data_IF_082219823036
#
_entry.id   IF_082219823036
#
_cell.length_a   1.000
_cell.length_b   1.000
_cell.length_c   1.000
_cell.angle_alpha   90.00
_cell.angle_beta   90.00
_cell.angle_gamma   90.00
#
_symmetry.space_group_name_H-M   'P 1'
#
loop_
_entity.id
_entity.type
_entity.pdbx_description
1 polymer ?
#
# COMPACT_ATOMS: atom_id res chain seq x y z
N UNK A 1 7.22 13.72 -17.70
CA UNK A 1 7.97 13.69 -16.64
C UNK A 1 8.81 14.05 -15.55
N UNK A 2 7.75 14.66 -14.60
CA UNK A 2 8.51 15.48 -13.31
C UNK A 2 8.51 14.54 -12.05
N UNK A 3 10.13 14.47 -11.96
CA UNK A 3 10.18 13.38 -10.58
C UNK A 3 9.41 14.47 -9.48
N UNK A 4 8.32 14.60 -8.73
CA UNK A 4 8.00 14.62 -7.60
C UNK A 4 8.33 13.67 -6.45
N UNK A 5 9.66 14.16 -6.09
CA UNK A 5 10.17 14.01 -4.71
C UNK A 5 9.82 13.99 -3.47
N UNK A 6 9.26 13.15 -3.05
CA UNK A 6 8.67 12.69 -1.83
C UNK A 6 10.00 12.70 -1.02
N UNK A 7 9.65 13.47 -0.18
CA UNK A 7 10.99 13.49 0.94
C UNK A 7 10.60 12.68 1.90
N UNK A 8 10.91 11.35 1.92
CA UNK A 8 10.89 10.68 3.03
C UNK A 8 11.90 10.89 4.17
N UNK A 9 11.36 11.56 5.03
CA UNK A 9 12.38 11.27 6.63
C UNK A 9 13.16 10.16 6.97
N UNK A 10 14.51 9.79 7.11
CA UNK A 10 15.23 8.73 7.39
C UNK A 10 14.57 7.84 8.43
N UNK A 11 14.63 6.83 8.66
CA UNK A 11 14.15 6.14 10.29
C UNK A 11 15.27 7.24 11.60
N UNK A 12 16.52 6.94 10.99
CA UNK A 12 17.51 7.57 12.04
C UNK A 12 17.03 8.94 12.53
N UNK A 13 16.39 9.80 11.50
CA UNK A 13 15.83 11.01 12.14
C UNK A 13 14.78 10.93 12.87
N UNK A 14 13.85 10.38 12.87
CA UNK A 14 12.39 9.75 13.60
C UNK A 14 13.23 9.42 15.38
N UNK A 15 13.99 8.75 15.17
CA UNK A 15 14.88 8.45 16.41
C UNK A 15 15.70 9.59 16.95
N UNK A 16 16.06 10.33 16.78
CA UNK A 16 16.67 11.58 17.32
C UNK A 16 15.32 12.49 17.77
N UNK A 17 14.21 12.59 17.30
CA UNK A 17 13.26 13.68 17.62
C UNK A 17 12.22 13.39 18.71
N UNK A 18 12.53 12.02 19.02
CA UNK A 18 11.75 11.58 19.98
C UNK A 18 12.15 11.22 21.25
N UNK A 19 14.04 12.03 21.57
CA UNK A 19 14.50 11.47 22.88
C UNK A 19 14.40 12.97 23.42
N UNK A 20 13.84 14.02 22.83
CA UNK A 20 13.93 15.13 23.61
C UNK A 20 12.98 15.69 24.22
N UNK A 21 11.39 15.19 24.05
CA UNK A 21 10.28 15.51 24.95
C UNK A 21 9.67 13.99 25.40
N UNK A 22 10.32 14.01 26.72
CA UNK A 22 9.52 13.56 27.65
C UNK A 22 8.43 13.77 28.87
N UNK A 23 7.22 13.78 28.66
CA UNK A 23 6.09 13.48 29.49
C UNK A 23 5.15 13.81 29.12
N UNK A 24 3.75 12.77 29.53
CA UNK A 24 2.46 12.54 29.91
C UNK A 24 1.88 11.87 28.23
N UNK A 25 1.55 10.54 27.90
CA UNK A 25 1.09 10.01 27.51
C UNK A 25 -0.57 8.87 27.87
N UNK A 26 -1.04 9.44 27.73
CA UNK A 26 -2.70 9.26 28.10
C UNK A 26 -2.80 7.93 26.28
N UNK A 27 -2.65 6.93 26.51
CA UNK A 27 -3.06 6.29 25.28
C UNK A 27 -4.90 5.95 25.27
N UNK A 28 -5.36 6.85 23.88
CA UNK A 28 -6.40 6.73 23.38
C UNK A 28 -6.14 5.49 22.63
N UNK A 29 -7.01 4.10 23.09
CA UNK A 29 -7.16 3.56 21.75
C UNK A 29 -8.22 2.89 20.80
N UNK A 30 -7.80 3.48 19.31
CA UNK A 30 -9.16 3.50 18.87
C UNK A 30 -8.92 2.18 18.36
N UNK A 31 -9.95 1.10 18.84
CA UNK A 31 -10.06 -0.26 18.42
C UNK A 31 -10.86 -0.09 16.93
N UNK A 32 -10.58 -0.87 15.90
CA UNK A 32 -11.09 -1.29 14.87
C UNK A 32 -12.42 -2.44 15.72
N UNK A 33 -13.54 -1.91 16.33
CA UNK A 33 -14.85 -2.20 16.56
C UNK A 33 -15.91 -2.37 15.24
N UNK A 34 -15.97 -3.68 14.89
CA UNK A 34 -17.35 -4.43 14.37
C UNK A 34 -18.32 -4.81 15.17
N UNK A 35 -18.93 -3.75 15.55
CA UNK A 35 -20.22 -4.51 16.53
C UNK A 35 -21.65 -4.45 15.55
N UNK A 36 -22.38 -5.18 15.68
CA UNK A 36 -23.82 -5.55 14.50
C UNK A 36 -24.79 -4.77 15.15
N UNK A 37 -25.88 -3.78 14.90
CA UNK A 37 -26.83 -3.00 15.33
C UNK A 37 -28.17 -3.95 14.24
N UNK A 38 -29.14 -4.10 15.38
CA UNK A 38 -30.12 -5.01 15.04
C UNK A 38 -31.37 -4.18 14.33
N UNK A 39 -31.40 -4.27 13.02
CA UNK A 39 -32.84 -3.68 12.51
C UNK A 39 -34.48 -3.73 13.40
N UNK A 40 -34.44 -3.09 13.72
CA UNK A 40 -36.22 -2.66 13.86
C UNK A 40 -36.77 -2.15 12.68
N UNK A 41 -38.08 -2.68 12.27
CA UNK A 41 -38.76 -2.11 11.06
C UNK A 41 -39.38 -0.65 11.72
N UNK A 42 -39.57 0.10 10.46
CA UNK A 42 -40.70 0.71 10.46
C UNK A 42 -40.39 1.71 8.91
N UNK A 43 -41.94 1.85 8.49
CA UNK A 43 -42.03 2.88 7.48
C UNK A 43 -41.68 3.04 6.09
N UNK A 44 -41.94 2.63 4.80
CA UNK A 44 -41.71 3.40 3.51
C UNK A 44 -42.97 4.32 3.52
N UNK A 45 -42.37 5.52 2.85
CA UNK A 45 -43.04 6.71 2.08
C UNK A 45 -42.93 6.49 0.66
N UNK A 46 -43.98 6.60 0.06
CA UNK A 46 -44.82 6.79 -1.31
C UNK A 46 -44.17 7.62 -2.09
N UNK A 47 -44.51 6.63 -3.70
CA UNK A 47 -43.66 7.33 -4.92
C UNK A 47 -44.13 8.62 -5.41
N UNK A 48 -43.59 9.98 -5.42
CA UNK A 48 -43.40 10.73 -6.58
C UNK A 48 -43.48 10.40 -8.04
N UNK A 49 -44.61 11.13 -8.98
CA UNK A 49 -44.54 10.68 -10.83
C UNK A 49 -44.33 11.49 -11.23
N UNK A 50 -42.71 11.50 -11.61
CA UNK A 50 -42.40 12.39 -12.88
C UNK A 50 -41.06 11.74 -13.20
N UNK A 51 -40.95 10.41 -14.26
CA UNK A 51 -39.70 10.41 -14.67
C UNK A 51 -40.14 9.98 -16.06
N UNK A 52 -40.02 10.87 -17.12
CA UNK A 52 -39.73 10.13 -18.42
C UNK A 52 -38.61 9.52 -18.81
N UNK A 53 -38.98 8.08 -19.43
CA UNK A 53 -37.98 7.52 -20.72
C UNK A 53 -36.55 7.59 -20.93
N UNK A 54 -35.88 6.38 -20.83
CA UNK A 54 -35.01 6.11 -21.94
C UNK A 54 -34.38 4.98 -21.42
N UNK A 55 -35.43 3.83 -22.23
CA UNK A 55 -34.71 2.22 -22.11
C UNK A 55 -33.82 1.56 -21.13
N UNK A 56 -34.87 0.46 -21.50
CA UNK A 56 -34.55 -0.74 -20.04
C UNK A 56 -33.63 -1.46 -20.79
N UNK A 57 -32.67 -1.88 -20.04
CA UNK A 57 -31.84 -3.41 -20.54
C UNK A 57 -32.34 -4.50 -19.49
N UNK A 58 -32.18 -5.60 -20.08
CA UNK A 58 -33.04 -7.18 -19.53
C UNK A 58 -32.04 -7.28 -18.03
N UNK A 59 -32.72 -7.90 -17.06
CA UNK A 59 -32.11 -8.48 -16.01
C UNK A 59 -30.95 -9.26 -16.49
N UNK A 60 -30.28 -9.15 -15.71
CA UNK A 60 -29.47 -10.30 -15.52
C UNK A 60 -29.54 -11.56 -14.51
N UNK A 61 -29.07 -12.73 -14.54
CA UNK A 61 -29.38 -14.12 -13.85
C UNK A 61 -29.28 -13.69 -12.40
N UNK A 62 -30.07 -14.32 -11.37
CA UNK A 62 -29.92 -14.15 -9.66
C UNK A 62 -28.21 -15.25 -9.55
N UNK A 63 -28.03 -14.48 -8.49
CA UNK A 63 -26.41 -14.54 -7.69
C UNK A 63 -26.97 -16.25 -6.76
N UNK A 64 -25.78 -16.77 -7.43
CA UNK A 64 -25.71 -17.91 -6.40
C UNK A 64 -25.30 -17.93 -4.86
N UNK A 65 -25.99 -18.58 -4.17
CA UNK A 65 -25.39 -18.35 -2.60
C UNK A 65 -24.03 -18.64 -2.58
N UNK A 66 -23.22 -17.34 -1.83
CA UNK A 66 -21.84 -18.14 -1.57
C UNK A 66 -21.79 -19.02 -0.15
N UNK A 67 -21.24 -20.18 -0.22
CA UNK A 67 -21.41 -21.17 1.41
C UNK A 67 -20.32 -20.55 2.00
N UNK A 68 -20.96 -21.18 3.20
CA UNK A 68 -20.28 -20.29 4.14
C UNK A 68 -19.05 -21.70 4.88
N UNK A 69 -18.01 -21.36 4.45
CA UNK A 69 -16.63 -22.23 4.99
C UNK A 69 -16.72 -21.67 6.77
N UNK A 70 -17.20 -22.37 7.57
CA UNK A 70 -16.90 -22.03 8.94
C UNK A 70 -16.30 -23.13 9.35
N UNK A 71 -14.76 -23.57 9.24
CA UNK A 71 -14.32 -24.37 9.80
C UNK A 71 -12.60 -23.94 10.34
N UNK A 72 -12.22 -22.61 11.29
CA UNK A 72 -10.88 -22.75 11.80
C UNK A 72 -10.51 -22.29 12.73
N UNK A 73 -10.24 -22.98 13.79
CA UNK A 73 -10.41 -22.62 14.84
C UNK A 73 -8.88 -22.48 15.60
N UNK A 74 -8.13 -21.65 15.85
CA UNK A 74 -6.85 -21.39 16.33
C UNK A 74 -6.30 -22.21 17.44
N UNK A 75 -5.64 -23.33 17.72
CA UNK A 75 -5.48 -23.75 19.30
C UNK A 75 -4.40 -22.58 19.64
N UNK A 76 -4.35 -22.29 20.96
CA UNK A 76 -3.73 -21.38 22.18
C UNK A 76 -2.60 -22.82 21.81
N UNK A 77 -1.06 -21.82 21.59
CA UNK A 77 0.52 -22.37 22.14
C UNK A 77 0.90 -21.10 23.15
N UNK A 78 0.99 -21.75 23.64
CA UNK A 78 1.82 -20.61 25.14
C UNK A 78 2.84 -20.26 24.43
N UNK A 79 2.87 -18.86 24.85
CA UNK A 79 4.02 -17.85 24.46
C UNK A 79 4.98 -17.86 26.19
N UNK A 80 6.33 -18.28 25.96
CA UNK A 80 7.01 -18.54 26.72
C UNK A 80 7.89 -16.78 26.44
N UNK A 81 7.43 -16.19 27.26
CA UNK A 81 8.99 -14.63 26.44
C UNK A 81 10.16 -15.10 27.80
N UNK A 82 10.78 -14.78 26.52
CA UNK A 82 12.31 -14.65 26.85
C UNK A 82 12.76 -12.92 25.96
N UNK A 83 13.57 -12.33 27.23
CA UNK A 83 14.54 -11.18 26.89
C UNK A 83 15.05 -10.58 26.35
N UNK A 84 14.78 -9.28 25.55
CA UNK A 84 15.99 -8.75 24.89
C UNK A 84 16.89 -8.92 24.54
N UNK A 85 16.80 -9.37 22.85
CA UNK A 85 18.09 -8.84 22.21
C UNK A 85 18.51 -7.47 21.70
N UNK A 86 19.63 -6.94 22.07
CA UNK A 86 20.04 -5.58 22.50
C UNK A 86 20.12 -5.12 20.42
N UNK A 87 18.82 -4.05 20.22
CA UNK A 87 19.18 -3.10 19.00
C UNK A 87 20.17 -2.65 17.73
N UNK A 88 21.26 -3.16 18.09
CA UNK A 88 22.85 -3.48 17.46
C UNK A 88 22.91 -4.46 16.74
N UNK A 89 22.31 -5.50 17.04
CA UNK A 89 22.33 -6.77 16.90
C UNK A 89 21.48 -7.22 15.17
N UNK A 90 20.31 -6.31 15.23
CA UNK A 90 19.26 -6.54 14.63
C UNK A 90 19.19 -5.35 13.95
N UNK A 91 19.62 -4.23 13.94
CA UNK A 91 20.47 -3.69 12.93
C UNK A 91 21.58 -3.95 11.92
N UNK A 92 22.45 -4.79 12.41
CA UNK A 92 23.23 -5.35 11.84
C UNK A 92 23.10 -6.83 10.77
N UNK A 93 21.83 -7.50 11.19
CA UNK A 93 21.38 -8.08 10.31
C UNK A 93 20.66 -7.90 9.55
N UNK A 94 19.56 -6.97 9.47
CA UNK A 94 19.12 -6.45 8.21
C UNK A 94 20.44 -5.94 7.05
N UNK A 95 21.66 -5.07 7.42
CA UNK A 95 22.24 -4.22 6.60
C UNK A 95 23.77 -5.03 5.95
N UNK A 96 23.88 -6.26 6.56
CA UNK A 96 24.64 -7.39 5.66
C UNK A 96 24.33 -7.93 4.86
N UNK A 97 25.20 -7.77 3.71
CA UNK A 97 25.17 -8.34 2.80
C UNK A 97 24.30 -9.90 2.66
N UNK A 98 23.40 -10.05 1.83
CA UNK A 98 23.22 -11.73 1.89
C UNK A 98 23.09 -11.91 0.03
N UNK A 99 23.76 -13.42 0.20
CA UNK A 99 24.24 -13.66 -1.07
C UNK A 99 23.29 -15.04 -1.53
N UNK A 100 22.99 -15.68 -2.45
CA UNK A 100 22.38 -17.01 -3.14
C UNK A 100 23.83 -17.84 -3.41
N UNK A 101 23.78 -19.21 -2.46
CA UNK A 101 24.49 -20.12 -2.64
C UNK A 101 23.86 -21.78 -2.96
N UNK A 102 24.88 -22.51 -3.68
CA UNK A 102 24.26 -23.67 -4.37
C UNK A 102 24.97 -24.78 -3.13
N UNK A 103 24.05 -25.87 -2.79
CA UNK A 103 24.06 -26.70 -1.19
C UNK A 103 25.39 -27.47 -1.64
N UNK A 104 25.54 -28.24 -3.07
CA UNK A 104 27.00 -28.72 -3.23
C UNK A 104 28.50 -27.86 -2.71
N UNK A 105 28.23 -26.55 -2.90
CA UNK A 105 29.12 -25.53 -2.59
C UNK A 105 28.95 -25.28 -1.43
N UNK A 106 28.10 -25.39 -0.49
CA UNK A 106 28.06 -24.98 1.02
C UNK A 106 28.55 -26.72 1.26
N UNK A 107 27.99 -27.41 0.89
CA UNK A 107 29.14 -28.78 1.52
C UNK A 107 29.84 -28.81 1.33
N UNK A 108 30.83 -28.61 0.26
CA UNK A 108 32.17 -28.71 0.05
C UNK A 108 33.04 -28.06 1.60
N UNK A 109 32.48 -26.56 2.00
CA UNK A 109 32.78 -26.04 3.54
C UNK A 109 32.53 -26.89 4.40
N UNK A 110 31.52 -27.60 4.45
CA UNK A 110 30.99 -28.40 5.70
C UNK A 110 32.56 -29.65 5.79
N UNK A 111 32.90 -30.06 4.76
CA UNK A 111 33.93 -31.10 4.88
C UNK A 111 35.22 -30.71 5.66
N UNK A 112 35.84 -29.36 5.92
CA UNK A 112 36.32 -28.19 6.97
C UNK A 112 35.95 -28.08 8.00
N UNK A 113 34.91 -28.52 8.55
CA UNK A 113 34.07 -28.08 10.23
C UNK A 113 34.76 -29.29 10.95
N UNK A 114 35.60 -28.97 12.39
CA UNK A 114 35.92 -29.63 13.58
C UNK A 114 35.17 -29.47 14.59
N UNK A 115 34.91 -30.61 15.64
CA UNK A 115 34.13 -30.21 16.58
C UNK A 115 34.71 -29.06 17.52
N UNK A 116 33.83 -28.60 17.91
CA UNK A 116 34.45 -27.48 18.45
C UNK A 116 34.70 -27.95 20.35
N UNK A 117 33.80 -29.26 20.60
CA UNK A 117 34.88 -29.56 21.95
C UNK A 117 35.98 -30.78 21.98
N UNK A 118 35.82 -31.75 21.20
CA UNK A 118 37.26 -32.03 20.86
C UNK A 118 38.11 -32.10 19.93
N UNK A 119 37.99 -31.37 18.94
CA UNK A 119 39.02 -30.63 18.10
C UNK A 119 38.94 -31.83 16.50
N UNK A 120 38.07 -33.33 16.74
CA UNK A 120 37.87 -34.02 15.49
C UNK A 120 37.18 -33.59 14.16
N UNK A 121 37.52 -34.05 13.11
CA UNK A 121 37.00 -34.02 12.09
C UNK A 121 35.02 -34.25 12.48
N UNK A 122 34.24 -33.39 12.27
CA UNK A 122 33.17 -33.72 12.31
C UNK A 122 32.44 -33.92 10.53
N UNK A 123 31.91 -35.18 10.44
CA UNK A 123 30.94 -35.50 9.76
C UNK A 123 29.56 -34.67 9.24
N UNK A 124 29.82 -34.35 8.01
CA UNK A 124 27.98 -33.40 7.75
C UNK A 124 27.30 -34.63 7.73
N UNK A 125 26.11 -34.70 8.26
CA UNK A 125 25.51 -35.75 8.52
C UNK A 125 24.39 -35.34 7.05
N UNK A 126 24.79 -35.72 5.96
CA UNK A 126 24.09 -35.22 4.97
C UNK A 126 22.71 -35.50 5.03
N UNK A 127 22.18 -36.80 5.64
CA UNK A 127 20.94 -37.19 6.24
C UNK A 127 20.32 -36.23 7.24
N UNK A 128 20.67 -35.17 7.58
CA UNK A 128 19.92 -34.22 8.59
C UNK A 128 20.04 -32.92 8.40
N UNK A 129 20.56 -32.84 6.81
CA UNK A 129 19.81 -31.07 6.29
C UNK A 129 18.42 -30.76 6.55
N UNK A 130 18.21 -30.25 6.92
CA UNK A 130 16.73 -29.56 7.39
C UNK A 130 16.57 -27.96 6.62
N UNK A 131 15.30 -27.85 6.28
CA UNK A 131 15.27 -26.63 5.63
C UNK A 131 14.37 -26.02 6.40
N UNK A 132 14.29 -24.53 7.01
CA UNK A 132 12.71 -23.98 7.47
C UNK A 132 12.85 -22.44 6.39
N UNK A 133 12.20 -22.85 5.68
CA UNK A 133 11.90 -21.67 4.42
C UNK A 133 13.28 -21.30 4.00
N UNK A 134 14.19 -20.01 3.95
CA UNK A 134 14.88 -19.92 3.51
C UNK A 134 16.05 -20.18 4.49
N UNK A 135 16.12 -21.09 5.56
CA UNK A 135 17.19 -21.32 6.47
C UNK A 135 17.70 -22.93 5.99
N UNK A 136 18.76 -22.94 5.84
CA UNK A 136 19.48 -23.94 5.60
C UNK A 136 19.23 -24.62 7.40
N UNK A 137 19.57 -25.46 8.53
CA UNK A 137 19.84 -26.33 9.34
C UNK A 137 20.86 -27.82 8.89
N UNK A 138 21.70 -27.64 9.78
CA UNK A 138 23.13 -28.93 9.23
C UNK A 138 23.24 -30.02 10.94
N UNK A 139 23.10 -30.40 10.78
CA UNK A 139 23.91 -31.42 12.61
C UNK A 139 25.09 -31.79 12.21
N UNK A 140 25.69 -31.78 12.90
CA UNK A 140 27.49 -32.48 12.60
C UNK A 140 27.48 -33.84 13.92
N UNK A 141 28.13 -34.64 13.39
CA UNK A 141 28.39 -35.54 14.60
C UNK A 141 29.89 -35.71 14.59
N UNK A 142 30.86 -35.97 15.45
CA UNK A 142 31.93 -36.13 15.73
C UNK A 142 32.06 -38.10 16.13
N UNK A 143 33.41 -38.01 15.71
CA UNK A 143 33.38 -39.70 16.00
C UNK A 143 33.12 -40.12 17.82
N UNK A 144 33.45 -39.25 18.17
CA UNK A 144 33.29 -39.36 19.63
C UNK A 144 31.69 -39.03 20.30
N UNK A 145 31.29 -39.00 19.17
CA UNK A 145 29.24 -38.26 19.67
C UNK A 145 29.10 -37.33 19.99
N UNK A 146 29.88 -36.14 19.78
CA UNK A 146 29.05 -34.96 20.04
C UNK A 146 28.77 -34.32 18.93
N UNK A 147 27.39 -33.45 19.15
CA UNK A 147 26.64 -32.93 18.29
C UNK A 147 26.42 -31.67 18.33
N UNK A 148 26.73 -30.93 16.96
CA UNK A 148 27.18 -29.91 16.94
C UNK A 148 25.60 -29.43 15.88
N UNK A 149 25.17 -28.00 16.10
CA UNK A 149 24.62 -27.33 14.76
C UNK A 149 25.03 -26.21 14.13
N UNK A 150 25.02 -26.06 13.15
CA UNK A 150 24.78 -24.48 12.29
C UNK A 150 23.86 -24.54 11.53
N UNK A 151 23.48 -23.03 11.31
CA UNK A 151 22.24 -22.39 10.75
C UNK A 151 22.73 -21.33 9.58
N UNK A 152 22.63 -21.05 8.15
CA UNK A 152 22.60 -20.19 7.28
C UNK A 152 22.64 -19.24 7.93
N UNK A 153 21.60 -18.56 8.34
CA UNK A 153 20.98 -16.90 9.19
C UNK A 153 20.91 -17.39 10.45
N UNK A 154 20.98 -16.10 11.27
CA UNK A 154 20.38 -15.85 12.81
C UNK A 154 19.32 -15.89 13.04
N UNK A 155 18.86 -16.24 14.25
CA UNK A 155 17.60 -16.39 14.49
C UNK A 155 17.06 -15.10 15.07
N UNK A 156 15.89 -14.94 15.07
CA UNK A 156 15.24 -13.36 15.58
C UNK A 156 13.85 -13.96 15.98
N UNK A 157 14.01 -13.93 17.54
CA UNK A 157 12.29 -14.72 18.42
C UNK A 157 12.04 -16.10 17.63
N UNK A 158 13.64 -16.86 17.96
CA UNK A 158 13.03 -18.37 17.34
C UNK A 158 12.46 -18.37 16.10
N UNK A 159 12.61 -17.59 15.20
CA UNK A 159 12.79 -17.63 13.60
C UNK A 159 13.78 -17.05 12.90
N UNK A 160 13.75 -18.15 11.37
CA UNK A 160 15.23 -17.96 10.97
C UNK A 160 14.80 -15.84 10.22
N UNK A 161 15.65 -15.36 9.84
CA UNK A 161 15.82 -13.60 9.98
C UNK A 161 15.41 -13.62 8.71
N UNK A 162 15.72 -14.44 7.47
CA UNK A 162 15.42 -14.76 6.30
C UNK A 162 13.73 -14.98 6.05
N UNK A 163 13.47 -15.31 6.87
CA UNK A 163 11.81 -15.60 6.95
C UNK A 163 10.98 -14.59 6.62
N UNK A 164 11.38 -13.60 8.01
CA UNK A 164 11.19 -12.66 8.30
C UNK A 164 11.10 -11.48 7.15
N UNK A 165 12.47 -11.54 6.85
CA UNK A 165 13.38 -10.38 6.09
C UNK A 165 12.54 -10.51 4.89
N UNK A 166 12.05 -11.93 3.62
CA UNK A 166 11.44 -12.24 3.01
C UNK A 166 9.79 -11.54 2.83
N UNK A 167 9.11 -11.93 3.82
CA UNK A 167 7.62 -11.84 3.82
C UNK A 167 7.47 -10.72 4.18
N UNK A 168 8.19 -9.60 5.10
CA UNK A 168 7.95 -8.20 4.85
C UNK A 168 8.83 -7.44 3.18
N UNK A 169 9.46 -7.94 2.94
CA UNK A 169 10.37 -7.48 1.70
C UNK A 169 9.13 -7.43 0.55
N UNK A 170 8.33 -8.65 0.16
CA UNK A 170 7.33 -8.90 -0.59
C UNK A 170 6.03 -7.72 -0.03
N UNK A 171 5.66 -7.74 1.01
CA UNK A 171 4.62 -6.54 1.29
C UNK A 171 5.08 -4.94 0.93
N UNK A 172 6.31 -4.75 1.43
CA UNK A 172 6.94 -2.93 1.20
C UNK A 172 7.19 -3.32 -0.18
N UNK A 173 7.91 -4.25 -1.20
CA UNK A 173 7.43 -3.89 -2.62
C UNK A 173 6.14 -4.07 -3.27
N UNK A 174 5.40 -4.46 -3.05
CA UNK A 174 4.04 -4.40 -3.29
C UNK A 174 4.04 -5.51 -4.50
N UNK A 175 4.53 -6.38 -4.12
CA UNK A 175 4.39 -7.87 -4.94
C UNK A 175 3.78 -9.01 -4.03
N UNK A 176 3.29 -9.76 -4.96
CA UNK A 176 2.25 -11.25 -4.55
C UNK A 176 3.14 -12.45 -4.24
N UNK A 177 2.70 -12.50 -3.30
CA UNK A 177 3.22 -14.33 -2.48
C UNK A 177 3.50 -15.05 -3.81
N UNK A 178 2.62 -15.19 -3.97
CA UNK A 178 2.46 -16.04 -5.72
C UNK A 178 3.76 -15.92 -6.67
N UNK A 179 3.73 -14.56 -6.89
CA UNK A 179 4.68 -13.84 -7.93
C UNK A 179 6.46 -14.52 -7.38
N UNK A 180 6.92 -14.28 -6.21
CA UNK A 180 7.89 -14.26 -5.28
C UNK A 180 7.94 -15.67 -5.26
N UNK A 181 7.43 -16.52 -5.19
CA UNK A 181 7.41 -17.80 -4.78
C UNK A 181 7.62 -18.50 -6.37
N UNK A 182 6.84 -18.47 -6.89
CA UNK A 182 7.13 -18.63 -8.06
C UNK A 182 8.58 -18.68 -8.97
N UNK A 183 8.73 -17.43 -8.45
CA UNK A 183 10.37 -16.83 -8.99
C UNK A 183 11.33 -17.98 -8.07
N UNK A 184 11.42 -18.13 -7.36
CA UNK A 184 11.86 -19.21 -5.91
C UNK A 184 11.86 -20.12 -7.00
N UNK A 185 10.76 -20.70 -6.58
CA UNK A 185 10.41 -22.33 -7.61
C UNK A 185 11.06 -22.92 -8.75
N UNK A 186 11.61 -21.27 -10.12
CA UNK A 186 11.71 -21.53 -11.19
C UNK A 186 13.22 -21.41 -10.92
N UNK A 187 14.07 -21.15 -9.58
CA UNK A 187 15.46 -21.23 -9.39
C UNK A 187 15.86 -22.28 -8.69
N UNK A 188 14.87 -23.39 -8.29
CA UNK A 188 14.66 -23.92 -7.22
C UNK A 188 15.53 -23.77 -5.71
N UNK A 189 14.77 -21.86 -5.57
CA UNK A 189 15.31 -22.12 -4.05
C UNK A 189 14.55 -22.03 -3.14
N UNK A 190 15.24 -22.54 -1.78
CA UNK A 190 14.77 -22.91 -0.72
C UNK A 190 13.98 -21.44 -0.12
N UNK A 191 12.13 -21.69 0.63
CA UNK A 191 11.41 -20.55 0.53
C UNK A 191 10.23 -20.64 1.27
N UNK A 192 10.30 -19.41 1.70
CA UNK A 192 8.66 -19.67 3.27
C UNK A 192 7.46 -20.34 2.78
N UNK A 193 6.54 -21.08 3.05
CA UNK A 193 5.43 -21.74 2.48
C UNK A 193 4.30 -19.86 3.10
N UNK A 194 3.20 -20.65 2.56
CA UNK A 194 2.58 -19.55 2.05
C UNK A 194 1.86 -19.32 3.52
N UNK A 195 1.36 -20.30 4.64
CA UNK A 195 1.10 -20.80 5.87
C UNK A 195 2.23 -19.66 6.78
N UNK A 196 3.46 -19.50 6.42
CA UNK A 196 4.18 -18.78 7.17
C UNK A 196 4.57 -17.23 7.01
N UNK A 197 4.02 -17.06 5.38
CA UNK A 197 4.38 -15.66 4.92
C UNK A 197 2.82 -15.24 5.68
N UNK A 198 2.03 -15.85 5.35
CA UNK A 198 0.57 -15.11 6.00
C UNK A 198 0.99 -15.28 7.53
N UNK A 199 1.09 -15.78 8.15
CA UNK A 199 1.69 -15.48 9.37
C UNK A 199 2.83 -14.62 9.90
N UNK A 200 3.54 -14.50 9.18
CA UNK A 200 4.80 -13.34 9.51
C UNK A 200 3.51 -12.22 9.44
N UNK A 201 3.19 -11.91 8.19
CA UNK A 201 2.31 -10.82 7.68
C UNK A 201 1.25 -10.27 8.67
N UNK A 202 0.38 -10.94 9.15
CA UNK A 202 -0.85 -10.69 10.35
C UNK A 202 0.10 -10.02 11.66
N UNK A 203 1.11 -11.26 11.51
CA UNK A 203 1.32 -10.63 13.35
C UNK A 203 2.39 -10.12 13.76
N UNK A 204 3.53 -9.64 12.44
CA UNK A 204 4.53 -9.36 12.62
C UNK A 204 4.58 -7.84 11.47
N UNK A 205 4.44 -8.13 10.30
CA UNK A 205 4.30 -7.14 9.20
C UNK A 205 3.62 -5.95 9.36
N UNK A 206 1.93 -6.50 9.33
CA UNK A 206 1.64 -5.17 9.28
C UNK A 206 1.18 -4.51 10.78
N UNK A 207 1.12 -4.85 11.49
CA UNK A 207 1.08 -4.44 12.82
C UNK A 207 2.44 -3.74 13.20
N UNK A 208 3.88 -3.69 12.38
CA UNK A 208 4.96 -2.92 12.53
C UNK A 208 4.37 -2.12 11.45
N UNK A 209 4.26 -2.20 10.70
CA UNK A 209 3.70 -1.16 9.21
C UNK A 209 2.36 -0.05 9.96
N UNK A 210 1.66 -0.38 10.43
CA UNK A 210 0.67 -0.07 11.18
C UNK A 210 1.09 1.48 12.02
N UNK A 211 2.02 1.12 13.10
CA UNK A 211 2.91 1.51 14.06
C UNK A 211 3.58 2.53 13.53
N UNK A 212 4.56 2.20 12.46
CA UNK A 212 5.33 3.16 11.46
C UNK A 212 4.46 4.32 10.75
N UNK A 213 3.55 4.05 10.56
CA UNK A 213 2.41 4.63 9.72
C UNK A 213 1.91 5.97 10.82
N UNK A 214 1.18 5.29 12.67
CA UNK A 214 1.21 6.38 12.72
C UNK A 214 1.59 7.04 13.91
N UNK A 215 3.07 7.03 14.00
CA UNK A 215 4.15 7.23 14.11
C UNK A 215 4.94 8.62 13.40
N UNK A 216 4.66 8.22 12.30
CA UNK A 216 5.01 9.23 10.76
C UNK A 216 3.23 10.40 10.92
N UNK A 217 2.08 10.01 11.24
CA UNK A 217 0.99 10.52 10.66
C UNK A 217 1.20 11.29 12.19
N UNK A 218 1.25 11.13 13.29
CA UNK A 218 1.30 12.36 14.46
C UNK A 218 2.47 12.94 14.13
N UNK A 219 3.69 13.44 13.63
CA UNK A 219 4.51 14.15 12.87
C UNK A 219 3.99 14.96 12.13
N UNK A 220 3.32 14.20 10.99
CA UNK A 220 3.01 15.47 10.02
C UNK A 220 1.52 16.10 10.76
N UNK A 221 0.87 15.69 11.58
CA UNK A 221 0.10 16.09 12.26
C UNK A 221 0.36 17.32 13.16
N UNK A 222 1.70 17.11 13.67
CA UNK A 222 1.67 18.02 15.08
C UNK A 222 2.67 19.15 13.85
N UNK A 223 3.24 19.11 12.36
CA UNK A 223 3.77 19.77 11.49
C UNK A 223 2.95 20.73 10.85
N UNK A 224 1.44 20.48 10.87
CA UNK A 224 0.43 21.09 9.90
C UNK A 224 -1.03 21.78 11.21
N UNK A 225 -0.41 21.89 12.61
CA UNK A 225 -1.08 22.32 13.43
C UNK A 225 -0.86 24.21 13.46
N UNK A 226 -1.46 24.48 13.70
CA UNK A 226 -1.50 26.21 13.43
C UNK A 226 -1.57 27.21 12.05
N UNK A 227 -1.77 25.96 10.90
CA UNK A 227 -1.56 26.58 9.39
C UNK A 227 -3.27 26.27 9.27
N UNK A 228 -3.29 26.95 8.18
CA UNK A 228 -4.54 26.66 7.19
C UNK A 228 -4.07 26.13 5.70
N UNK A 229 -4.80 25.17 6.12
CA UNK A 229 -4.96 24.03 5.30
C UNK A 229 -5.32 24.22 4.15
N UNK A 230 -5.35 23.97 2.78
CA UNK A 230 -6.19 23.81 1.33
C UNK A 230 -5.84 21.87 0.79
N UNK A 231 -6.70 21.74 1.33
CA UNK A 231 -6.59 20.09 1.04
C UNK A 231 -6.99 19.58 -0.61
N UNK A 232 -6.28 18.76 -0.95
CA UNK A 232 -6.57 18.27 -2.35
C UNK A 232 -7.14 16.61 -1.89
N UNK A 233 -8.38 16.41 -2.22
CA UNK A 233 -9.09 14.93 -1.97
C UNK A 233 -9.32 14.74 -3.35
N UNK A 234 -9.01 13.29 -3.31
CA UNK A 234 -9.30 12.07 -4.43
C UNK A 234 -9.72 10.81 -3.94
N UNK A 235 -9.93 9.88 -4.75
CA UNK A 235 -10.50 8.91 -4.61
C UNK A 235 -10.23 7.76 -5.67
N UNK A 236 -9.38 6.77 -4.86
CA UNK A 236 -8.56 6.00 -6.42
C UNK A 236 -9.35 4.55 -6.11
N UNK A 237 -10.16 3.87 -6.88
CA UNK A 237 -11.04 2.19 -6.77
C UNK A 237 -9.44 1.52 -7.73
N UNK A 238 -9.50 0.11 -6.97
CA UNK A 238 -8.92 -1.05 -7.23
C UNK A 238 -9.11 -1.52 -8.60
N UNK A 239 -10.47 -1.00 -9.35
CA UNK A 239 -11.06 -1.70 -10.32
C UNK A 239 -11.78 -0.70 -11.22
N UNK A 240 -11.71 -0.95 -12.23
CA UNK A 240 -13.37 0.51 -12.83
C UNK A 240 -14.45 0.14 -12.66
N UNK A 241 -15.17 0.96 -12.43
CA UNK A 241 -17.27 0.81 -12.54
C UNK A 241 -17.67 0.38 -11.70
N UNK A 242 -17.98 -0.86 -11.83
CA UNK A 242 -19.08 -1.69 -10.51
C UNK A 242 -18.55 -2.83 -9.75
N UNK A 243 -17.33 -3.57 -10.45
CA UNK A 243 -16.69 -4.40 -9.88
C UNK A 243 -15.19 -4.18 -8.91
N UNK A 244 -15.81 -2.59 -8.69
CA UNK A 244 -14.53 -1.93 -7.50
C UNK A 244 -15.00 -2.75 -6.20
N UNK A 245 -13.45 -3.42 -5.64
CA UNK A 245 -14.00 -3.90 -4.57
C UNK A 245 -13.25 -3.06 -2.97
N UNK A 246 -12.29 -2.06 -3.63
CA UNK A 246 -11.39 -1.09 -2.50
C UNK A 246 -11.47 0.12 -3.54
N UNK A 247 -11.91 1.07 -2.55
CA UNK A 247 -11.59 2.52 -2.55
C UNK A 247 -10.63 3.16 -1.78
N UNK A 248 -9.63 4.08 -2.10
CA UNK A 248 -8.86 4.53 -1.31
C UNK A 248 -9.03 5.74 -1.50
N UNK A 249 -9.71 6.30 -0.90
CA UNK A 249 -9.51 8.40 -0.26
C UNK A 249 -8.59 8.80 0.40
N UNK A 250 -7.96 10.26 -0.47
CA UNK A 250 -6.54 10.10 0.25
C UNK A 250 -7.00 11.95 0.22
N UNK A 251 -6.60 12.55 1.14
CA UNK A 251 -6.21 14.14 1.28
C UNK A 251 -4.70 14.50 1.25
N UNK A 252 -4.13 15.75 0.70
CA UNK A 252 -2.56 15.69 0.44
C UNK A 252 -3.24 17.53 0.85
N UNK A 253 -2.41 17.97 1.62
CA UNK A 253 -2.42 19.49 1.73
C UNK A 253 -1.34 20.15 0.66
N UNK A 254 -2.18 20.53 -0.37
CA UNK A 254 -1.47 21.08 -1.64
C UNK A 254 0.04 21.83 -1.54
N UNK A 255 0.18 22.90 -0.54
CA UNK A 255 0.67 24.04 -0.35
C UNK A 255 1.92 22.80 0.10
N UNK A 256 2.10 22.08 0.94
CA UNK A 256 3.09 21.19 1.42
C UNK A 256 3.26 19.91 0.87
N UNK A 257 2.42 19.30 0.25
CA UNK A 257 2.49 18.00 -0.48
C UNK A 257 2.18 16.54 0.17
N UNK A 258 2.28 17.27 2.02
CA UNK A 258 1.98 15.97 2.83
C UNK A 258 0.88 15.80 2.85
N UNK A 259 0.17 14.23 3.04
CA UNK A 259 -0.57 13.40 3.42
C UNK A 259 -1.58 13.25 4.38
N UNK A 260 -2.43 14.14 5.03
CA UNK A 260 -2.79 14.56 6.59
C UNK A 260 -3.57 13.23 7.14
N UNK A 261 -4.37 12.50 5.63
CA UNK A 261 -5.07 11.20 6.14
C UNK A 261 -5.63 10.57 5.10
N UNK A 262 -5.54 9.05 4.80
CA UNK A 262 -6.26 8.77 3.88
C UNK A 262 -7.10 7.34 4.30
N UNK A 263 -8.22 7.02 4.22
CA UNK A 263 -8.98 6.18 4.11
C UNK A 263 -9.76 4.92 3.06
N UNK A 264 -8.52 3.46 3.58
CA UNK A 264 -9.81 2.53 2.64
C UNK A 264 -11.05 1.91 2.89
N UNK A 265 -11.69 2.03 2.10
CA UNK A 265 -12.99 1.72 2.41
C UNK A 265 -13.57 0.58 1.31
N UNK A 266 -14.04 -0.71 2.01
CA UNK A 266 -14.83 -1.81 1.14
C UNK A 266 -16.20 -1.53 0.63
N UNK A 267 -16.66 -2.57 -0.32
CA UNK A 267 -17.33 -2.64 -1.02
C UNK A 267 -18.79 -2.80 -0.06
N UNK A 268 -18.06 -3.71 0.71
CA UNK A 268 -19.01 -4.55 1.72
C UNK A 268 -19.77 -3.33 2.66
N UNK A 269 -18.61 -2.54 3.09
CA UNK A 269 -19.33 -1.53 3.89
C UNK A 269 -20.34 -0.68 3.32
N UNK A 270 -20.83 -0.57 1.93
CA UNK A 270 -21.36 0.14 1.14
C UNK A 270 -22.23 -0.58 -0.20
N UNK A 271 -22.39 0.11 -0.87
CA UNK A 271 -23.30 -0.17 -2.00
C UNK A 271 -22.54 0.17 -3.42
N UNK A 272 -21.76 0.68 -3.21
CA UNK A 272 -21.07 0.95 -4.95
C UNK A 272 -19.71 2.20 -4.65
N UNK A 273 -18.96 1.78 -5.63
CA UNK A 273 -17.58 2.65 -5.95
C UNK A 273 -17.95 4.40 -5.47
N UNK A 274 -18.57 5.06 -5.74
CA UNK A 274 -19.38 6.04 -5.71
C UNK A 274 -19.72 6.62 -4.33
N UNK A 275 -20.26 5.71 -3.55
CA UNK A 275 -20.46 5.50 -2.05
C UNK A 275 -19.02 5.59 -1.60
N UNK A 276 -17.92 4.78 -1.69
CA UNK A 276 -16.78 4.26 -1.32
C UNK A 276 -16.37 5.54 -1.08
N UNK A 277 -16.44 6.50 -2.17
CA UNK A 277 -15.55 7.39 -2.56
C UNK A 277 -16.17 8.64 -1.41
N UNK A 278 -17.42 8.49 -0.90
CA UNK A 278 -17.81 9.67 -0.18
C UNK A 278 -17.89 8.80 1.29
N UNK A 279 -17.96 7.99 1.77
CA UNK A 279 -17.51 7.76 2.78
C UNK A 279 -16.08 7.83 3.13
N UNK A 280 -14.93 7.32 2.30
CA UNK A 280 -13.62 7.62 2.53
C UNK A 280 -13.15 9.09 2.39
N UNK A 281 -13.62 9.93 1.73
CA UNK A 281 -13.83 11.53 1.97
C UNK A 281 -14.39 11.95 3.40
N UNK A 282 -15.96 11.57 3.70
CA UNK A 282 -16.07 11.70 5.30
C UNK A 282 -15.63 11.21 6.40
N UNK A 283 -15.12 10.02 6.24
CA UNK A 283 -13.88 9.41 7.11
C UNK A 283 -12.90 10.27 7.60
N UNK A 284 -12.12 10.66 6.56
CA UNK A 284 -10.69 11.25 6.49
C UNK A 284 -10.95 13.05 6.45
N UNK A 285 -11.71 13.42 6.62
CA UNK A 285 -12.26 14.84 6.79
C UNK A 285 -12.57 14.98 8.18
N UNK A 286 -13.49 14.17 8.65
CA UNK A 286 -13.82 13.80 10.25
C UNK A 286 -12.49 13.46 11.21
N UNK A 287 -11.35 12.66 10.95
CA UNK A 287 -10.30 12.33 11.05
C UNK A 287 -9.53 13.28 11.82
N UNK A 288 -9.20 14.15 10.46
CA UNK A 288 -8.69 15.66 10.20
C UNK A 288 -9.30 16.51 11.07
N UNK A 289 -10.40 16.93 11.43
CA UNK A 289 -10.82 18.12 12.03
C UNK A 289 -10.92 17.12 13.54
N UNK A 290 -10.96 16.02 13.64
CA UNK A 290 -10.77 15.34 14.86
C UNK A 290 -10.15 15.90 15.81
N UNK A 291 -8.74 16.18 14.87
CA UNK A 291 -6.86 15.84 15.00
C UNK A 291 -6.87 18.43 15.51
N UNK A 292 -7.87 18.62 15.42
CA UNK A 292 -7.47 20.11 15.67
C UNK A 292 -7.53 20.81 13.99
N UNK A 293 -7.40 20.07 13.05
CA UNK A 293 -6.61 21.03 12.04
C UNK A 293 -7.57 21.92 11.42
N UNK A 294 -6.94 22.92 11.35
CA UNK A 294 -7.68 24.34 10.51
C UNK A 294 -7.86 24.26 8.93
N UNK A 295 -8.84 23.29 8.66
CA UNK A 295 -9.36 23.07 7.16
C UNK A 295 -10.21 23.93 6.35
N UNK A 296 -9.31 25.15 5.66
CA UNK A 296 -10.01 26.60 5.11
C UNK A 296 -10.28 26.10 3.71
N UNK A 297 -9.53 25.11 2.32
CA UNK A 297 -10.45 25.21 1.34
C UNK A 297 -10.16 23.95 0.92
N UNK A 298 -10.93 22.91 0.28
CA UNK A 298 -10.93 22.01 -0.21
C UNK A 298 -11.53 21.73 -1.66
N UNK A 299 -10.67 21.29 -2.18
CA UNK A 299 -10.21 20.73 -3.53
C UNK A 299 -10.82 19.50 -4.09
N UNK A 300 -11.76 19.36 -5.09
CA UNK A 300 -12.10 17.54 -5.01
C UNK A 300 -12.63 17.71 -6.85
N UNK A 301 -12.66 16.59 -7.12
CA UNK A 301 -12.91 16.13 -8.41
C UNK A 301 -14.46 16.86 -8.14
N UNK A 302 -15.18 16.94 -9.37
CA UNK A 302 -16.52 16.80 -9.54
C UNK A 302 -17.78 15.65 -9.06
N UNK A 303 -17.21 15.32 -8.18
CA UNK A 303 -18.25 13.91 -8.04
C UNK A 303 -19.08 14.49 -7.31
N UNK A 304 -20.70 13.50 -7.92
CA UNK A 304 -21.61 14.51 -7.48
C UNK A 304 -22.43 14.29 -5.98
N UNK A 305 -21.90 13.25 -4.98
CA UNK A 305 -22.18 13.48 -3.88
C UNK A 305 -21.38 13.94 -2.41
N UNK A 306 -20.10 13.83 -3.14
CA UNK A 306 -19.21 14.83 -2.51
C UNK A 306 -19.49 16.62 -2.58
N UNK A 307 -19.85 17.32 -3.80
CA UNK A 307 -20.26 18.36 -3.68
C UNK A 307 -21.30 18.68 -3.39
N UNK A 308 -22.13 18.06 -3.11
CA UNK A 308 -23.75 17.88 -2.20
C UNK A 308 -23.61 18.11 -1.16
N UNK A 309 -22.36 17.05 -0.40
CA UNK A 309 -21.49 16.91 1.39
C UNK A 309 -20.83 18.32 1.97
N UNK A 310 -20.38 19.03 0.97
CA UNK A 310 -19.62 19.90 0.69
C UNK A 310 -20.83 21.44 0.89
N UNK A 311 -21.97 21.38 0.23
CA UNK A 311 -22.99 22.13 0.57
C UNK A 311 -23.22 21.93 1.68
N UNK A 312 -23.65 20.88 2.03
CA UNK A 312 -24.57 20.89 2.92
C UNK A 312 -24.18 20.45 4.45
N UNK A 313 -23.11 20.29 4.66
CA UNK A 313 -22.37 19.48 5.95
C UNK A 313 -21.29 20.62 5.94
N UNK A 314 -20.51 20.68 5.07
CA UNK A 314 -18.97 21.43 4.83
C UNK A 314 -19.22 22.97 4.52
N UNK A 315 -20.03 23.50 4.66
CA UNK A 315 -20.89 24.76 4.47
C UNK A 315 -19.73 26.29 4.64
N UNK A 316 -19.18 25.59 5.57
CA UNK A 316 -18.08 26.79 6.44
C UNK A 316 -16.76 26.70 5.38
N UNK A 317 -16.68 25.61 4.84
CA UNK A 317 -14.78 25.61 4.35
C UNK A 317 -15.61 26.43 2.76
N UNK A 318 -14.76 26.71 1.99
CA UNK A 318 -14.25 26.75 0.55
C UNK A 318 -14.47 25.85 -0.30
N UNK A 319 -15.05 25.23 -0.71
CA UNK A 319 -15.01 23.93 -1.93
C UNK A 319 -14.75 25.17 -3.76
N UNK A 320 -13.86 23.93 -4.05
CA UNK A 320 -12.94 24.16 -5.56
C UNK A 320 -12.94 22.83 -5.99
N UNK A 321 -13.14 22.96 -7.19
CA UNK A 321 -12.57 21.50 -8.39
C UNK A 321 -11.08 21.49 -8.66
N UNK A 322 -11.02 20.54 -8.83
CA UNK A 322 -9.59 20.10 -9.37
C UNK A 322 -9.49 20.59 -10.85
N UNK A 323 -8.96 21.90 -11.35
CA UNK A 323 -8.33 22.36 -12.72
C UNK A 323 -7.60 21.07 -13.58
N UNK A 324 -6.83 20.30 -12.87
CA UNK A 324 -6.51 19.14 -13.99
C UNK A 324 -7.34 18.51 -14.50
N UNK A 325 -8.63 18.01 -13.76
CA UNK A 325 -9.49 17.16 -14.69
C UNK A 325 -10.04 17.95 -15.35
N UNK A 326 -10.31 19.17 -15.64
CA UNK A 326 -11.13 20.19 -16.97
C UNK A 326 -9.72 20.41 -17.64
N UNK A 327 -8.62 20.47 -17.54
CA UNK A 327 -7.64 20.73 -18.91
C UNK A 327 -7.44 19.39 -19.12
N UNK A 328 -7.04 18.34 -18.65
CA UNK A 328 -7.38 17.14 -19.29
C UNK A 328 -8.51 16.98 -20.08
N UNK A 329 -9.68 17.05 -20.00
CA UNK A 329 -10.65 17.41 -20.60
C UNK A 329 -11.13 18.29 -21.69
N UNK A 330 -10.31 19.45 -21.59
CA UNK A 330 -10.10 20.36 -22.76
C UNK A 330 -9.43 19.77 -23.58
N UNK A 331 -8.00 19.30 -23.27
CA UNK A 331 -7.39 18.27 -24.30
C UNK A 331 -7.22 17.35 -25.04
N UNK A 332 -8.59 16.38 -24.50
CA UNK A 332 -8.76 15.63 -24.84
C UNK A 332 -9.79 15.77 -25.91
N UNK A 333 -10.72 17.02 -26.04
CA UNK A 333 -11.59 17.45 -26.99
C UNK A 333 -10.81 18.23 -28.17
N UNK A 334 -9.20 18.58 -27.51
CA UNK A 334 -8.64 19.77 -28.92
C UNK A 334 -8.12 18.26 -29.44
N UNK A 335 -7.42 17.34 -28.94
CA UNK A 335 -6.67 16.00 -29.78
C UNK A 335 -7.95 15.44 -30.37
N UNK A 336 -9.39 15.54 -29.88
CA UNK A 336 -10.27 14.75 -31.25
C UNK A 336 -10.35 15.56 -32.26
N UNK A 337 -10.51 16.80 -32.27
CA UNK A 337 -10.57 17.48 -33.26
C UNK A 337 -9.53 17.70 -34.64
N UNK A 338 -8.41 17.70 -33.63
CA UNK A 338 -7.13 17.36 -34.79
C UNK A 338 -7.49 16.16 -36.28
N UNK A 339 -7.69 16.61 -37.40
CA UNK A 339 -7.67 16.13 -38.29
C UNK A 339 -7.04 15.07 -38.44
N UNK A 340 -7.13 13.61 -38.63
CA UNK A 340 -6.47 12.45 -39.16
C UNK A 340 -5.83 12.58 -40.17
N UNK A 341 -4.37 13.06 -40.43
CA UNK A 341 -3.58 13.00 -41.55
C UNK A 341 -4.77 11.99 -42.71
N UNK A 342 -5.38 12.56 -43.25
CA UNK A 342 -5.89 12.20 -44.54
C UNK A 342 -4.51 12.23 -45.33
N UNK A 343 -4.09 10.73 -45.38
CA UNK A 343 -2.54 10.41 -46.40
C UNK A 343 -3.61 10.61 -48.07
N UNK A 344 -3.97 11.87 -48.38
CA UNK A 344 -4.17 12.64 -49.61
C UNK A 344 -3.08 11.87 -50.52
N UNK A 345 -3.16 10.83 -51.03
CA UNK A 345 -2.18 10.51 -52.14
C UNK A 345 -2.65 11.71 -53.42
N UNK A 346 -1.72 12.31 -53.69
CA UNK A 346 -1.47 12.69 -54.76
C UNK A 346 -2.79 13.56 -55.94
N UNK A 347 -2.86 15.15 -55.41
CA UNK A 347 -3.57 15.51 -56.98
C UNK A 347 -2.10 17.18 -56.99
N UNK A 348 -1.79 17.04 -58.16
CA UNK A 348 -0.67 17.69 -58.16
C UNK A 348 -1.65 18.87 -58.28
N UNK A 349 -0.79 20.19 -58.10
CA UNK A 349 -0.95 21.40 -58.00
C UNK A 349 0.75 22.26 -58.66
N UNK A 350 0.69 22.70 -59.51
CA UNK A 350 1.54 23.24 -60.61
C UNK A 350 2.07 24.60 -59.48
N UNK A 351 3.14 25.17 -58.87
CA UNK A 351 3.99 25.72 -58.51
C UNK A 351 3.75 27.65 -59.51
N UNK A 352 2.86 28.37 -59.09
CA UNK A 352 2.69 30.00 -59.46
C UNK A 352 3.84 30.43 -59.11
N UNK A 353 5.14 30.29 -59.60
CA UNK A 353 5.53 31.74 -59.42
C UNK A 353 5.26 33.10 -59.04
N UNK A 354 5.24 33.68 -57.85
CA UNK A 354 5.13 34.85 -57.53
C UNK A 354 6.34 35.37 -57.40
N UNK A 355 7.05 36.10 -57.88
CA UNK A 355 8.25 37.46 -57.65
C UNK A 355 7.73 38.47 -56.95
N UNK A 356 8.53 39.30 -56.23
CA UNK A 356 7.82 40.18 -54.75
C UNK A 356 8.14 41.46 -55.84
N UNK A 357 7.09 42.16 -56.19
CA UNK A 357 7.12 43.52 -56.53
C UNK A 357 6.78 44.49 -54.63
N UNK A 358 7.69 44.97 -54.52
CA UNK A 358 7.79 46.46 -53.35
C UNK A 358 6.76 46.92 -54.10
N UNK A 359 5.50 48.02 -53.31
CA UNK A 359 5.13 48.89 -53.80
C UNK A 359 5.41 50.06 -52.48
N UNK A 360 6.10 51.18 -53.02
CA UNK A 360 6.20 52.04 -52.00
C UNK A 360 4.49 52.98 -52.07
N UNK A 361 4.36 53.31 -50.59
CA UNK A 361 3.17 54.07 -50.49
C UNK A 361 3.76 55.52 -50.35
N UNK A 362 3.40 56.47 -51.77
CA UNK A 362 3.63 57.85 -51.76
C UNK A 362 1.78 57.80 -51.67
N UNK A 363 1.85 59.65 -50.45
CA UNK A 363 0.99 60.53 -50.12
C UNK A 363 0.86 61.40 -50.62
N UNK A 364 -0.77 61.11 -50.72
CA UNK A 364 -1.26 62.53 -52.00
C UNK A 364 -2.67 63.08 -51.18
#
# INVERSE_FOLDING_TARGET
>A
MVDVGVQTLSPQQLQTDLSTSSTDHNYFQTTFSTQPLDTAFIGSPQKDPNASDESKPSPPPSPEKPDSDNSYVPSDESHESNQSTSSDSSQQISTEPKCMAFESSMKSLFTRVVCTECGVAVSADESMITYNGTSMKVKFLCMEGHQTFWESQPLVNSKPAGNLMVATAIVLSGETFTRISHFADILSLKFIGPTQFYSIQKHITIPTIDQFYNMQRDVILQQLQGKQLILGGDGRCDSPGFSAKYCTYTFMDTKTGVIPDFNLVQVSETTSSNKMELIGFQRSLASIEAANLNVGVIVTDRHVQIRRAMKTDHSDKAHQFDVWHMSKSIKKKILAIKPRKTSCQNQAMDPIHLQPHLVVLQTG
#
